data_IF_962802381350
#
_entry.id   IF_962802381350
#
_cell.length_a   1.000
_cell.length_b   1.000
_cell.length_c   1.000
_cell.angle_alpha   90.00
_cell.angle_beta   90.00
_cell.angle_gamma   90.00
#
_symmetry.space_group_name_H-M   'P 1'
#
loop_
_entity.id
_entity.type
_entity.pdbx_description
1 polymer ?
#
# COMPACT_ATOMS: atom_id res chain seq x y z
N UNK A 1 15.78 -9.02 23.63
CA UNK A 1 14.36 -8.61 24.41
C UNK A 1 13.35 -7.55 22.62
N UNK A 2 12.12 -8.06 23.32
CA UNK A 2 11.59 -7.31 22.11
C UNK A 2 10.56 -6.13 23.18
N UNK A 3 10.44 -4.99 22.00
CA UNK A 3 9.86 -3.69 22.65
C UNK A 3 9.05 -3.51 23.01
N UNK A 4 8.18 -4.40 22.45
CA UNK A 4 6.06 -4.32 22.85
C UNK A 4 5.78 -5.78 22.66
N UNK A 5 4.73 -6.04 22.93
CA UNK A 5 4.13 -7.10 22.82
C UNK A 5 3.03 -7.40 22.05
N UNK A 6 2.76 -6.03 21.56
CA UNK A 6 0.94 -6.31 20.05
C UNK A 6 1.95 -6.38 18.89
N UNK A 7 1.77 -7.46 17.75
CA UNK A 7 1.86 -7.46 16.66
C UNK A 7 0.91 -8.19 15.70
N UNK A 8 1.17 -9.00 14.55
CA UNK A 8 -0.07 -8.95 13.92
C UNK A 8 -0.22 -8.05 12.80
N UNK A 9 -1.16 -8.07 12.36
CA UNK A 9 -2.01 -7.23 11.00
C UNK A 9 -3.98 -6.98 11.38
N UNK A 10 -3.63 -5.65 11.56
CA UNK A 10 -4.84 -5.26 11.51
C UNK A 10 -5.85 -4.95 10.10
N UNK A 11 -6.57 -4.23 9.78
CA UNK A 11 -6.68 -4.50 8.06
C UNK A 11 -6.25 -3.55 7.02
N UNK A 12 -5.04 -2.74 7.25
CA UNK A 12 -3.79 -2.45 6.59
C UNK A 12 -2.40 -2.70 6.95
N UNK A 13 -1.45 -3.05 6.57
CA UNK A 13 -0.35 -3.30 7.15
C UNK A 13 0.71 -2.29 7.70
N UNK A 14 0.92 -1.37 6.89
CA UNK A 14 1.64 -0.11 6.91
C UNK A 14 1.11 0.88 8.64
N UNK A 15 0.03 0.91 8.56
CA UNK A 15 -0.86 1.51 9.93
C UNK A 15 -0.26 0.68 10.80
N UNK A 16 -0.35 -0.60 10.73
CA UNK A 16 -0.75 -1.93 11.96
C UNK A 16 0.85 -1.32 12.35
N UNK A 17 2.18 -1.53 11.56
CA UNK A 17 3.65 -1.23 11.99
C UNK A 17 3.58 -0.03 12.23
N UNK A 18 3.12 1.17 12.02
CA UNK A 18 3.26 2.37 12.55
C UNK A 18 2.59 2.72 14.10
N UNK A 19 1.09 1.73 14.30
CA UNK A 19 0.97 1.54 15.19
C UNK A 19 1.05 0.64 16.36
N UNK A 20 1.86 -0.41 15.98
CA UNK A 20 2.66 -1.19 16.98
C UNK A 20 4.05 -0.47 17.49
N UNK A 21 4.71 -0.01 16.22
CA UNK A 21 5.53 0.97 17.13
C UNK A 21 5.88 2.41 17.71
N UNK A 22 4.73 2.48 18.12
CA UNK A 22 4.56 3.57 19.08
C UNK A 22 3.71 3.14 19.65
N UNK A 23 3.74 1.81 20.07
CA UNK A 23 3.37 1.35 21.49
C UNK A 23 1.41 1.66 21.52
N UNK A 24 1.10 1.34 20.32
CA UNK A 24 -0.28 0.70 20.05
C UNK A 24 -1.49 1.91 20.55
N UNK A 25 -1.16 2.96 20.89
CA UNK A 25 -1.67 4.26 21.36
C UNK A 25 -2.76 4.84 20.63
N UNK A 26 -2.87 4.51 19.01
CA UNK A 26 -3.75 5.12 18.30
C UNK A 26 -4.52 4.53 17.20
N UNK A 27 -5.38 4.14 16.93
CA UNK A 27 -6.24 3.72 16.23
C UNK A 27 -6.17 3.15 14.94
N UNK A 28 -6.30 2.15 14.35
CA UNK A 28 -5.42 1.85 13.37
C UNK A 28 -5.99 2.30 12.00
N UNK A 29 -7.03 2.52 12.46
CA UNK A 29 -8.18 4.25 10.91
C UNK A 29 -7.71 5.54 11.17
N UNK A 30 -7.28 6.05 12.11
CA UNK A 30 -6.37 7.68 12.36
C UNK A 30 -5.17 7.47 11.93
N UNK A 31 -4.33 6.23 12.03
CA UNK A 31 -2.74 6.11 11.25
C UNK A 31 -2.91 6.30 10.32
N UNK A 32 -4.07 5.42 9.44
CA UNK A 32 -4.10 5.02 7.81
C UNK A 32 -4.32 6.16 6.95
N UNK A 33 -5.52 6.92 7.65
CA UNK A 33 -6.02 8.50 7.33
C UNK A 33 -4.71 9.26 7.40
N UNK A 34 -3.87 9.38 8.63
CA UNK A 34 -3.04 10.41 8.57
C UNK A 34 -2.54 9.98 7.56
N UNK A 35 -1.76 8.67 7.36
CA UNK A 35 -0.69 8.83 6.62
C UNK A 35 -0.75 8.97 4.98
N UNK A 36 -1.98 9.57 4.76
CA UNK A 36 -2.57 10.20 3.57
C UNK A 36 -3.26 9.35 2.97
N UNK A 37 -3.88 8.47 3.61
CA UNK A 37 -5.03 7.72 3.42
C UNK A 37 -5.20 6.86 2.14
N UNK A 38 -6.50 7.19 0.86
CA UNK A 38 -6.28 6.33 -0.17
C UNK A 38 -6.04 7.07 -0.91
N UNK A 39 -5.67 6.77 -1.96
CA UNK A 39 -5.45 7.01 -3.18
C UNK A 39 -5.81 6.12 -4.18
N UNK A 40 -5.08 6.22 -6.01
CA UNK A 40 -5.17 5.42 -6.92
C UNK A 40 -3.86 5.22 -8.28
N UNK A 41 -3.54 4.88 -8.19
CA UNK A 41 -2.46 4.01 -9.49
C UNK A 41 -3.01 3.31 -10.39
N UNK A 42 -2.96 3.11 -11.62
CA UNK A 42 -2.70 2.32 -12.33
C UNK A 42 -2.07 2.43 -13.77
N UNK A 43 -0.98 1.10 -13.64
CA UNK A 43 -0.51 1.13 -14.45
C UNK A 43 -0.64 -0.57 -15.48
N UNK A 44 -0.30 -0.94 -16.67
CA UNK A 44 -0.07 -2.27 -16.84
C UNK A 44 1.40 -2.22 -17.99
N UNK A 45 2.67 -2.90 -17.37
CA UNK A 45 3.64 -3.25 -18.05
C UNK A 45 3.81 -4.41 -19.02
N UNK A 46 3.89 -4.06 -20.12
CA UNK A 46 3.89 -5.21 -21.10
C UNK A 46 5.80 -5.54 -21.29
N UNK A 47 6.13 -6.80 -20.90
CA UNK A 47 7.79 -6.77 -21.09
C UNK A 47 7.80 -8.54 -22.24
N UNK A 48 8.82 -7.81 -22.79
CA UNK A 48 8.82 -9.48 -24.03
C UNK A 48 8.88 -10.51 -23.16
N UNK A 49 8.09 -11.53 -23.40
CA UNK A 49 7.88 -12.79 -23.03
C UNK A 49 7.56 -13.55 -21.46
N UNK A 50 7.26 -12.13 -20.97
CA UNK A 50 6.17 -12.15 -19.79
C UNK A 50 4.87 -11.74 -20.03
N UNK A 51 3.78 -12.26 -19.44
CA UNK A 51 2.36 -11.83 -19.67
C UNK A 51 2.50 -10.15 -19.11
N UNK A 52 1.04 -9.48 -19.39
CA UNK A 52 1.23 -8.35 -18.89
C UNK A 52 0.90 -8.31 -17.16
N UNK A 53 1.79 -6.77 -17.08
CA UNK A 53 1.79 -7.16 -15.36
C UNK A 53 1.11 -5.57 -15.32
N UNK A 54 -0.36 -6.04 -14.33
CA UNK A 54 -0.97 -5.17 -14.12
C UNK A 54 -0.34 -4.51 -12.49
N UNK A 55 -0.80 -2.99 -12.36
CA UNK A 55 -0.33 -2.61 -10.70
C UNK A 55 -1.52 -1.32 -10.56
N UNK A 56 -2.03 -1.95 -9.55
CA UNK A 56 -3.05 -0.80 -8.99
C UNK A 56 -2.70 -0.50 -7.68
N UNK A 57 -2.31 0.49 -7.18
CA UNK A 57 -2.32 1.24 -5.57
C UNK A 57 -3.01 2.27 -5.45
N UNK A 58 -3.95 1.37 -4.39
CA UNK A 58 -5.11 1.87 -3.72
C UNK A 58 -5.24 2.93 -2.42
N UNK A 59 -3.90 3.16 -2.33
CA UNK A 59 -3.24 3.89 -1.05
C UNK A 59 -2.77 5.04 -1.51
N UNK A 60 -1.91 6.50 -0.85
CA UNK A 60 -1.07 6.99 -0.77
C UNK A 60 0.37 6.68 -1.50
N UNK A 61 0.12 6.71 -2.60
CA UNK A 61 1.37 6.77 -3.30
C UNK A 61 2.11 7.43 -4.52
N UNK A 62 3.31 7.98 -4.21
CA UNK A 62 4.77 7.46 -3.84
C UNK A 62 5.21 7.74 -2.67
N UNK A 63 4.81 8.49 -2.28
CA UNK A 63 5.29 9.25 -0.75
C UNK A 63 5.46 8.04 0.12
N UNK A 64 6.70 8.60 0.81
CA UNK A 64 7.27 7.37 2.17
C UNK A 64 6.18 7.44 2.98
N UNK A 65 4.87 5.99 3.46
CA UNK A 65 4.02 5.97 4.16
C UNK A 65 4.26 6.20 5.47
N UNK A 66 5.55 6.16 6.03
CA UNK A 66 5.84 5.94 7.21
C UNK A 66 5.65 7.36 8.21
N UNK A 67 6.89 8.01 7.22
CA UNK A 67 6.99 9.38 7.20
C UNK A 67 5.75 10.44 7.28
N UNK A 68 4.95 10.17 6.19
CA UNK A 68 3.77 10.73 6.35
C UNK A 68 2.62 10.54 7.68
N UNK A 69 2.89 9.38 8.08
CA UNK A 69 2.30 9.46 9.26
C UNK A 69 2.27 9.96 10.15
N UNK A 70 3.77 9.97 10.67
CA UNK A 70 5.10 9.97 11.84
C UNK A 70 5.07 11.94 12.11
N UNK A 71 4.81 12.20 10.33
CA UNK A 71 4.70 14.01 10.59
C UNK A 71 3.65 14.33 10.77
N UNK A 72 2.48 14.10 10.66
CA UNK A 72 1.08 14.45 10.96
C UNK A 72 0.72 13.70 12.17
N UNK A 73 0.88 12.45 12.94
CA UNK A 73 1.01 12.52 14.11
C UNK A 73 1.95 12.92 14.81
N UNK A 74 2.75 13.96 14.67
CA UNK A 74 3.29 15.47 15.30
C UNK A 74 4.55 14.49 16.44
N UNK A 75 4.86 13.11 15.72
CA UNK A 75 6.26 12.03 16.54
C UNK A 75 7.56 12.51 15.64
N UNK A 76 8.35 13.23 16.60
CA UNK A 76 9.59 13.26 16.17
C UNK A 76 10.59 12.10 15.65
N UNK A 77 11.18 11.86 14.79
CA UNK A 77 11.62 10.77 14.22
C UNK A 77 12.81 11.01 13.62
N UNK A 78 14.26 10.34 13.62
CA UNK A 78 15.05 10.63 13.12
C UNK A 78 15.06 9.58 11.40
N UNK A 79 15.96 10.07 10.16
CA UNK A 79 16.16 9.46 8.95
C UNK A 79 17.39 9.38 9.20
N UNK A 80 18.21 8.22 8.37
CA UNK A 80 19.49 7.96 8.14
C UNK A 80 19.38 7.37 6.84
N UNK A 81 20.75 7.41 5.80
CA UNK A 81 20.81 6.65 4.87
C UNK A 81 22.33 5.96 5.25
N UNK A 82 22.73 5.23 4.19
CA UNK A 82 23.91 4.59 3.81
C UNK A 82 24.28 3.91 3.17
N UNK A 83 25.47 3.75 2.37
CA UNK A 83 25.64 2.85 1.49
C UNK A 83 25.92 1.56 1.63
N UNK A 84 25.97 1.05 2.97
CA UNK A 84 25.75 -0.30 4.01
C UNK A 84 25.15 -0.47 4.86
N UNK A 85 24.58 -1.79 5.56
CA UNK A 85 23.60 -1.71 6.89
C UNK A 85 24.80 -1.19 7.98
N UNK A 86 23.97 -0.22 8.63
CA UNK A 86 24.92 0.74 9.73
C UNK A 86 24.33 -0.21 11.27
N UNK A 87 24.58 -1.55 11.47
CA UNK A 87 24.21 -1.80 12.94
C UNK A 87 24.88 -1.28 14.27
N UNK A 88 25.77 -0.95 14.42
CA UNK A 88 26.30 0.34 14.93
C UNK A 88 24.40 0.81 15.87
N UNK A 89 24.36 1.90 14.34
CA UNK A 89 23.04 2.60 15.00
C UNK A 89 21.69 2.28 14.75
N UNK A 90 21.86 0.74 14.51
CA UNK A 90 20.43 -0.01 14.46
C UNK A 90 20.56 -0.64 15.67
N UNK A 91 21.51 -0.84 16.30
CA UNK A 91 21.84 -1.84 17.77
C UNK A 91 21.51 -0.45 18.52
N UNK A 92 21.81 0.59 18.69
CA UNK A 92 21.92 1.72 19.46
C UNK A 92 20.60 2.25 19.91
N UNK A 93 19.26 2.33 18.85
CA UNK A 93 18.73 2.47 18.26
C UNK A 93 17.51 1.48 19.72
N UNK A 94 17.49 0.21 19.07
CA UNK A 94 17.11 -1.32 19.52
C UNK A 94 17.29 -0.97 21.21
N UNK A 95 18.47 -0.88 21.46
CA UNK A 95 19.23 -0.60 22.94
C UNK A 95 18.61 0.41 24.07
N UNK A 96 18.20 1.92 23.01
CA UNK A 96 17.84 2.76 23.63
C UNK A 96 16.19 2.55 23.50
N UNK A 97 15.73 1.36 23.10
CA UNK A 97 14.13 0.80 23.30
C UNK A 97 13.50 1.49 22.15
N UNK A 98 13.84 1.93 20.99
CA UNK A 98 13.25 2.50 19.88
C UNK A 98 13.53 1.50 18.44
N UNK A 99 12.13 1.28 18.27
CA UNK A 99 11.37 0.19 17.02
C UNK A 99 12.65 1.10 15.69
N UNK A 100 13.04 0.17 14.74
CA UNK A 100 13.66 0.81 13.63
C UNK A 100 12.82 0.72 12.02
N UNK A 101 12.23 1.14 11.66
CA UNK A 101 11.80 1.30 10.33
C UNK A 101 12.50 1.14 9.30
N UNK A 102 12.60 -0.37 8.78
CA UNK A 102 13.86 -0.38 7.19
C UNK A 102 12.85 -0.63 6.17
N UNK A 103 13.52 -0.18 5.17
CA UNK A 103 12.94 -1.02 3.55
C UNK A 103 13.62 -1.77 3.22
N UNK A 104 13.21 -2.98 2.89
CA UNK A 104 13.99 -4.62 2.45
C UNK A 104 13.80 -4.68 1.10
N UNK A 105 14.20 -5.33 0.56
CA UNK A 105 13.43 -6.38 -0.56
C UNK A 105 12.81 -7.69 -0.05
N UNK A 106 11.56 -7.61 -0.43
CA UNK A 106 10.46 -8.93 -0.16
C UNK A 106 11.06 -10.01 -0.41
N UNK A 107 11.68 -10.19 -1.53
CA UNK A 107 11.86 -11.48 -1.82
C UNK A 107 13.28 -11.73 -1.20
N UNK A 108 14.29 -11.10 -0.29
CA UNK A 108 14.61 -11.40 0.95
C UNK A 108 14.64 -11.86 1.90
N UNK A 109 13.23 -11.80 2.25
CA UNK A 109 12.74 -11.97 3.94
C UNK A 109 11.82 -13.91 3.41
N UNK A 110 12.56 -14.76 4.57
CA UNK A 110 12.45 -15.92 4.41
C UNK A 110 11.20 -16.58 4.38
N UNK A 111 10.01 -16.08 4.90
CA UNK A 111 8.87 -16.14 5.21
C UNK A 111 8.03 -15.72 4.06
N UNK A 112 8.51 -15.17 3.22
CA UNK A 112 7.67 -14.84 2.07
C UNK A 112 7.38 -15.63 0.83
N UNK A 113 8.60 -16.86 0.87
CA UNK A 113 8.64 -17.77 -0.02
C UNK A 113 9.61 -16.97 -1.31
N UNK A 114 9.80 -17.67 -2.24
CA UNK A 114 10.58 -17.04 -3.65
C UNK A 114 9.38 -16.62 -4.85
N UNK A 115 9.65 -15.06 -4.55
CA UNK A 115 8.33 -14.55 -5.32
C UNK A 115 8.76 -14.48 -6.76
N UNK A 116 7.61 -14.65 -7.95
CA UNK A 116 8.54 -14.30 -9.19
C UNK A 116 9.27 -12.85 -9.74
N UNK A 117 9.16 -12.29 -8.97
CA UNK A 117 9.11 -10.85 -8.66
C UNK A 117 11.41 -10.79 -9.05
N UNK A 118 11.74 -9.96 -9.65
CA UNK A 118 13.05 -9.93 -9.45
C UNK A 118 13.57 -9.49 -8.46
N UNK A 119 14.72 -9.85 -7.66
CA UNK A 119 15.48 -9.21 -6.54
C UNK A 119 15.60 -7.79 -6.86
N UNK A 120 15.33 -7.06 -5.27
CA UNK A 120 15.48 -5.91 -5.67
C UNK A 120 13.97 -4.89 -6.16
N UNK A 121 12.95 -5.74 -6.77
CA UNK A 121 12.29 -4.74 -7.47
C UNK A 121 10.74 -4.77 -6.52
N UNK A 122 10.63 -4.96 -5.22
CA UNK A 122 9.67 -5.05 -4.19
C UNK A 122 10.29 -4.27 -3.42
N UNK A 123 10.31 -3.04 -2.94
CA UNK A 123 10.54 -2.48 -2.01
C UNK A 123 9.34 -2.73 -0.93
N UNK A 124 9.76 -3.19 0.42
CA UNK A 124 9.00 -3.17 1.32
C UNK A 124 9.63 -3.26 2.77
N UNK A 125 8.49 -2.33 3.12
CA UNK A 125 8.76 -1.80 4.79
C UNK A 125 8.79 -2.87 6.17
N UNK A 126 9.78 -3.05 6.85
CA UNK A 126 9.38 -3.55 7.65
C UNK A 126 9.68 -3.24 9.65
N UNK A 127 8.92 -3.82 10.42
CA UNK A 127 10.18 -2.89 11.52
C UNK A 127 10.88 -4.17 12.57
N UNK A 128 12.31 -3.65 12.79
CA UNK A 128 12.68 -4.16 13.97
C UNK A 128 12.27 -4.16 15.23
N UNK A 129 11.73 -4.76 15.87
CA UNK A 129 10.60 -4.58 16.88
C UNK A 129 11.56 -5.17 18.19
N UNK A 130 12.79 -5.65 17.97
CA UNK A 130 13.96 -6.38 18.66
C UNK A 130 15.17 -6.75 18.67
N UNK A 131 16.27 -6.94 19.56
CA UNK A 131 17.36 -8.12 19.16
C UNK A 131 17.53 -8.89 20.27
N UNK A 132 18.23 -9.86 19.98
CA UNK A 132 18.49 -10.91 21.06
C UNK A 132 20.37 -11.30 20.06
N UNK A 133 21.35 -11.10 20.88
CA UNK A 133 22.53 -11.12 20.24
C UNK A 133 22.65 -10.80 18.95
N UNK A 134 23.12 -11.45 18.09
CA UNK A 134 22.87 -11.51 16.62
C UNK A 134 21.54 -11.74 15.79
N UNK A 135 20.37 -12.04 16.76
CA UNK A 135 19.12 -12.50 16.05
C UNK A 135 18.22 -10.82 15.87
N UNK A 136 17.86 -10.75 15.22
CA UNK A 136 16.70 -9.66 15.21
C UNK A 136 15.51 -10.22 14.96
N UNK A 137 14.42 -10.03 16.21
CA UNK A 137 12.89 -10.00 15.84
C UNK A 137 12.50 -8.41 14.76
N UNK A 138 11.99 -8.96 13.47
CA UNK A 138 11.21 -8.46 12.89
C UNK A 138 9.57 -8.83 12.78
N UNK A 139 9.08 -7.41 12.95
CA UNK A 139 7.54 -7.60 12.73
C UNK A 139 7.23 -7.36 11.35
N UNK A 140 6.50 -8.23 10.64
CA UNK A 140 5.97 -8.45 9.56
C UNK A 140 4.72 -9.45 9.39
N UNK A 141 3.12 -8.80 9.62
CA UNK A 141 2.03 -9.37 9.27
C UNK A 141 1.58 -10.69 10.43
N UNK A 142 2.98 -11.50 10.98
CA UNK A 142 2.17 -11.83 11.66
C UNK A 142 1.84 -12.11 13.34
N UNK A 143 1.52 -12.88 13.85
CA UNK A 143 1.15 -12.77 14.96
C UNK A 143 2.39 -12.47 15.89
N UNK A 144 3.29 -12.91 15.75
CA UNK A 144 4.45 -12.83 17.00
C UNK A 144 5.76 -12.18 15.71
N UNK A 145 6.55 -11.80 16.32
CA UNK A 145 7.67 -11.03 15.80
C UNK A 145 8.35 -12.38 14.78
N UNK A 146 9.30 -12.62 13.08
CA UNK A 146 9.72 -13.11 12.97
C UNK A 146 11.06 -13.32 13.44
N UNK A 147 12.28 -14.33 13.87
CA UNK A 147 13.18 -14.14 13.97
C UNK A 147 14.01 -14.71 12.60
N UNK A 148 15.62 -13.84 12.46
CA UNK A 148 16.38 -13.50 11.28
C UNK A 148 17.66 -13.32 11.74
N UNK A 149 18.67 -14.23 11.64
CA UNK A 149 20.04 -13.62 11.42
C UNK A 149 20.19 -12.27 10.92
N UNK A 150 20.88 -11.19 11.65
CA UNK A 150 21.55 -9.93 11.58
C UNK A 150 22.00 -10.22 9.88
N UNK A 151 22.83 -11.21 9.33
CA UNK A 151 23.80 -10.75 8.05
C UNK A 151 21.94 -11.36 7.26
N UNK A 152 21.37 -12.47 7.17
CA UNK A 152 20.46 -12.55 6.55
C UNK A 152 19.89 -11.46 6.04
N UNK A 153 19.00 -10.36 7.43
CA UNK A 153 18.38 -9.36 7.11
C UNK A 153 19.39 -8.56 6.47
N UNK A 154 20.67 -8.15 6.74
CA UNK A 154 21.28 -7.00 5.81
C UNK A 154 21.16 -7.37 4.41
N UNK A 155 20.87 -8.64 4.23
CA UNK A 155 21.17 -9.16 2.60
C UNK A 155 20.24 -8.48 2.37
N UNK A 156 18.71 -9.02 2.35
CA UNK A 156 16.98 -8.62 2.06
C UNK A 156 17.55 -6.93 2.16
N UNK A 157 17.83 -6.29 3.24
CA UNK A 157 17.85 -4.74 2.92
C UNK A 157 18.81 -4.37 1.98
N UNK A 158 20.07 -4.82 1.91
CA UNK A 158 21.03 -4.64 0.78
C UNK A 158 20.64 -4.94 -0.67
N UNK A 159 19.39 -5.45 -0.79
CA UNK A 159 19.16 -6.51 -2.32
C UNK A 159 18.18 -4.62 -2.77
N UNK A 160 17.32 -4.66 -1.81
CA UNK A 160 16.91 -2.79 -2.22
C UNK A 160 17.78 -1.57 -2.28
N UNK A 161 18.41 -1.36 -3.80
CA UNK A 161 19.54 -0.67 -3.32
C UNK A 161 19.18 1.00 -3.36
N UNK A 162 18.04 0.65 -4.04
CA UNK A 162 17.45 2.62 -4.15
C UNK A 162 16.80 3.18 -2.52
N UNK A 163 16.36 2.19 -1.53
CA UNK A 163 16.01 2.62 -0.43
C UNK A 163 17.58 2.98 0.45
N UNK A 164 19.21 2.71 0.24
CA UNK A 164 20.04 2.96 0.31
C UNK A 164 20.04 3.02 2.14
N UNK A 165 19.99 1.73 2.64
CA UNK A 165 19.41 1.05 3.62
C UNK A 165 19.05 1.97 4.25
N UNK A 166 17.57 2.57 4.28
CA UNK A 166 16.88 4.13 4.84
C UNK A 166 16.36 2.86 6.27
N UNK A 167 16.57 3.82 7.19
CA UNK A 167 16.14 3.61 8.64
C UNK A 167 15.49 4.96 8.89
N UNK A 168 13.86 4.49 9.46
CA UNK A 168 13.59 5.45 10.31
C UNK A 168 13.34 4.94 11.34
N UNK A 169 13.37 5.97 12.51
CA UNK A 169 13.32 5.53 14.06
C UNK A 169 12.40 6.80 14.59
N UNK A 170 11.73 6.37 15.42
CA UNK A 170 10.66 7.07 16.10
C UNK A 170 11.78 7.54 17.71
N UNK A 171 11.97 8.42 17.69
CA UNK A 171 12.35 9.54 19.05
C UNK A 171 12.12 9.96 20.50
N UNK A 172 10.45 9.88 20.41
CA UNK A 172 9.78 10.29 21.56
C UNK A 172 9.01 10.02 21.00
N UNK A 173 7.73 10.56 21.93
CA UNK A 173 6.03 10.94 22.12
C UNK A 173 5.63 11.98 20.89
N UNK A 174 4.27 11.81 20.95
CA UNK A 174 4.19 12.96 20.11
C UNK A 174 3.81 14.44 20.70
N UNK A 175 4.15 15.27 19.98
CA UNK A 175 4.48 16.66 20.52
C UNK A 175 3.46 17.87 19.98
N UNK A 176 2.45 17.50 19.80
CA UNK A 176 1.34 18.27 19.53
C UNK A 176 0.09 17.41 18.90
N UNK A 177 -1.09 17.67 18.44
CA UNK A 177 -2.37 17.07 17.71
C UNK A 177 -2.33 17.20 16.64
N UNK A 178 -2.70 15.60 16.07
CA UNK A 178 -2.56 14.73 14.62
C UNK A 178 -3.19 16.18 13.90
N UNK A 179 -2.24 16.19 12.08
CA UNK A 179 -2.55 17.01 11.42
C UNK A 179 -3.78 16.65 10.90
N UNK A 180 -5.12 16.45 11.45
CA UNK A 180 -6.44 15.51 10.43
C UNK A 180 -6.25 16.68 9.20
N UNK A 181 -7.16 18.02 9.27
CA UNK A 181 -7.16 18.60 8.15
C UNK A 181 -5.87 19.24 6.82
N UNK A 182 -4.52 18.54 7.57
CA UNK A 182 -3.93 18.78 6.30
C UNK A 182 -3.36 17.14 5.93
N UNK A 183 -4.01 16.18 6.58
CA UNK A 183 -4.56 14.40 6.01
C UNK A 183 -5.46 14.66 5.06
N UNK A 184 -6.91 15.73 5.32
CA UNK A 184 -7.59 15.35 4.30
C UNK A 184 -7.66 16.42 2.83
N UNK A 185 -6.67 17.38 3.27
CA UNK A 185 -6.74 18.08 2.09
C UNK A 185 -5.44 17.56 0.95
N UNK A 186 -4.27 16.37 1.55
CA UNK A 186 -3.73 15.83 1.14
C UNK A 186 -4.38 14.46 0.11
N UNK A 187 -5.26 14.03 0.74
CA UNK A 187 -6.09 12.91 -0.05
C UNK A 187 -6.67 13.60 -1.04
N UNK A 188 -7.41 14.26 -0.59
CA UNK A 188 -8.06 15.40 -2.15
C UNK A 188 -7.33 15.65 -3.04
N UNK A 189 -6.30 16.20 -2.40
CA UNK A 189 -5.07 17.08 -3.78
C UNK A 189 -4.82 15.45 -4.49
N UNK A 190 -4.63 14.52 -3.56
CA UNK A 190 -4.19 13.42 -4.73
C UNK A 190 -5.14 12.65 -5.53
N UNK A 191 -6.17 12.41 -4.98
CA UNK A 191 -7.47 11.96 -6.26
C UNK A 191 -7.88 13.09 -7.32
N UNK A 192 -7.50 14.53 -6.71
CA UNK A 192 -8.26 15.18 -8.05
C UNK A 192 -6.90 16.17 -8.62
N UNK A 193 -5.86 15.94 -8.28
CA UNK A 193 -4.24 16.96 -8.75
C UNK A 193 -3.66 16.27 -9.00
N UNK A 194 -2.28 16.50 -9.36
CA UNK A 194 -1.00 16.08 -10.34
C UNK A 194 -0.66 15.62 -9.19
N UNK A 195 -0.14 14.04 -8.96
CA UNK A 195 0.77 13.82 -7.77
C UNK A 195 2.45 13.82 -8.19
N UNK A 196 2.70 13.79 -9.03
CA UNK A 196 4.24 13.59 -9.55
C UNK A 196 4.49 14.99 -10.27
N UNK A 197 3.66 15.79 -11.03
CA UNK A 197 3.61 17.17 -11.84
C UNK A 197 4.24 16.74 -13.07
N UNK A 198 4.13 15.83 -13.23
CA UNK A 198 4.70 15.32 -15.31
C UNK A 198 3.12 14.56 -15.62
N UNK A 199 3.95 14.33 -16.77
CA UNK A 199 2.61 13.47 -17.93
C UNK A 199 2.42 11.74 -16.92
N UNK A 200 3.12 11.46 -16.19
CA UNK A 200 2.82 10.45 -15.60
C UNK A 200 1.01 10.47 -14.52
N UNK A 201 0.87 11.85 -14.55
CA UNK A 201 -0.40 11.89 -13.22
C UNK A 201 -1.49 11.48 -14.29
N UNK A 202 -1.49 11.22 -15.68
CA UNK A 202 -3.05 10.37 -15.72
C UNK A 202 -2.90 8.92 -15.24
N UNK A 203 -2.14 8.30 -14.68
CA UNK A 203 -2.40 7.30 -14.07
C UNK A 203 -2.76 7.14 -12.55
N UNK A 204 -2.45 8.59 -11.95
CA UNK A 204 -2.89 8.75 -10.51
C UNK A 204 -4.30 9.29 -10.49
N UNK A 205 -5.14 9.22 -9.36
CA UNK A 205 -6.16 9.58 -8.86
C UNK A 205 -7.14 9.16 -9.57
N UNK A 206 -8.24 10.15 -9.60
CA UNK A 206 -9.77 10.04 -10.65
C UNK A 206 -9.28 10.20 -12.26
N UNK A 207 -8.11 10.40 -12.55
CA UNK A 207 -7.69 10.36 -13.88
C UNK A 207 -7.09 9.08 -14.14
N UNK A 208 -6.41 8.20 -12.61
CA UNK A 208 -6.15 6.82 -13.49
C UNK A 208 -7.29 5.77 -13.18
N UNK A 209 -8.47 6.22 -12.69
CA UNK A 209 -9.67 5.15 -12.53
C UNK A 209 -10.68 5.67 -14.03
N UNK A 210 -10.32 6.98 -14.09
CA UNK A 210 -10.97 7.08 -15.40
C UNK A 210 -10.15 6.29 -16.65
N UNK A 211 -9.19 6.18 -16.59
CA UNK A 211 -8.03 5.32 -17.27
C UNK A 211 -7.95 3.99 -17.22
N UNK A 212 -8.20 3.43 -16.17
CA UNK A 212 -8.54 1.81 -15.89
C UNK A 212 -9.92 2.01 -17.07
N UNK A 213 -11.00 2.29 -16.27
CA UNK A 213 -12.37 2.59 -17.08
C UNK A 213 -12.62 2.59 -18.55
N UNK A 214 -11.89 3.22 -19.44
CA UNK A 214 -11.42 3.49 -21.05
C UNK A 214 -10.79 1.85 -20.95
N UNK A 215 -9.56 1.97 -20.76
CA UNK A 215 -8.99 0.35 -20.83
C UNK A 215 -9.92 -1.03 -20.72
N UNK A 216 -11.20 -0.45 -20.03
CA UNK A 216 -11.79 -1.77 -19.70
C UNK A 216 -12.99 -1.99 -20.84
N UNK A 217 -13.27 -0.43 -21.09
CA UNK A 217 -14.20 -0.71 -22.37
C UNK A 217 -13.53 -0.77 -23.73
N UNK A 218 -12.33 -0.77 -24.02
CA UNK A 218 -11.85 -0.40 -25.30
C UNK A 218 -11.79 -1.55 -26.16
N UNK A 219 -12.19 -1.48 -26.96
CA UNK A 219 -12.34 -2.77 -28.02
C UNK A 219 -11.32 -2.77 -28.93
N UNK A 220 -11.23 -1.81 -29.11
CA UNK A 220 -10.14 -1.26 -30.90
C UNK A 220 -9.05 -0.99 -30.55
N UNK A 221 -8.26 -0.80 -29.72
CA UNK A 221 -6.99 -0.18 -29.55
C UNK A 221 -6.31 -1.45 -28.82
N UNK A 222 -4.20 -1.55 -28.90
CA UNK A 222 -3.66 -2.23 -28.40
C UNK A 222 -3.38 -1.78 -26.65
N UNK A 223 -4.30 -0.98 -26.08
CA UNK A 223 -4.40 -0.35 -25.03
C UNK A 223 -5.70 -1.38 -23.90
N UNK A 224 -7.05 -1.73 -24.59
CA UNK A 224 -7.86 -2.25 -24.44
C UNK A 224 -7.54 -3.80 -23.72
N UNK A 225 -8.36 -3.86 -22.44
CA UNK A 225 -8.09 -5.33 -22.39
C UNK A 225 -8.21 -6.52 -23.11
N UNK A 226 -9.00 -6.47 -23.40
CA UNK A 226 -9.52 -7.53 -24.36
C UNK A 226 -8.18 -8.01 -25.24
N UNK A 227 -7.40 -7.20 -25.76
CA UNK A 227 -5.93 -7.13 -26.42
C UNK A 227 -5.26 -7.37 -25.02
N UNK A 228 -4.95 -6.87 -23.92
CA UNK A 228 -3.48 -7.04 -23.33
C UNK A 228 -3.86 -8.32 -22.48
N UNK A 229 -5.18 -8.85 -22.43
CA UNK A 229 -5.67 -10.07 -21.59
C UNK A 229 -6.61 -11.10 -21.96
N UNK A 230 -6.10 -10.87 -23.81
CA UNK A 230 -6.32 -11.77 -24.61
C UNK A 230 -6.25 -13.23 -24.77
N UNK A 231 -5.45 -13.59 -24.19
CA UNK A 231 -4.94 -14.95 -23.76
C UNK A 231 -5.20 -15.62 -22.48
N UNK A 232 -5.35 -16.69 -22.28
CA UNK A 232 -5.56 -17.24 -20.97
C UNK A 232 -4.95 -16.99 -20.06
N UNK A 233 -3.23 -17.16 -20.97
CA UNK A 233 -2.14 -17.18 -19.82
C UNK A 233 -2.58 -15.62 -19.17
N UNK A 234 -2.58 -14.71 -20.27
CA UNK A 234 -2.39 -13.05 -19.64
C UNK A 234 -4.01 -12.84 -18.68
N UNK A 235 -4.89 -13.52 -19.11
CA UNK A 235 -5.85 -13.39 -18.45
C UNK A 235 -6.39 -13.27 -17.12
N UNK A 236 -5.61 -14.58 -16.91
CA UNK A 236 -5.70 -15.57 -15.47
C UNK A 236 -4.38 -14.55 -14.62
N UNK A 237 -3.24 -13.77 -15.08
CA UNK A 237 -1.97 -12.96 -14.87
C UNK A 237 -3.11 -11.66 -14.55
N UNK A 238 -3.65 -11.48 -15.55
CA UNK A 238 -4.52 -9.96 -15.02
C UNK A 238 -5.59 -10.29 -14.02
N UNK A 239 -5.82 -10.84 -14.10
CA UNK A 239 -7.32 -11.14 -13.09
C UNK A 239 -6.89 -11.37 -11.63
N UNK A 240 -5.90 -12.22 -10.84
CA UNK A 240 -5.17 -12.85 -9.78
C UNK A 240 -4.42 -11.19 -9.71
N UNK A 241 -3.89 -10.53 -10.82
CA UNK A 241 -3.37 -9.43 -9.89
C UNK A 241 -3.99 -8.05 -9.45
N UNK A 242 -5.10 -8.07 -10.23
CA UNK A 242 -6.52 -6.95 -10.18
C UNK A 242 -6.80 -7.65 -9.00
N UNK A 243 -6.91 -8.72 -7.96
CA UNK A 243 -7.38 -9.17 -7.27
C UNK A 243 -6.52 -9.26 -5.69
N UNK A 244 -5.01 -9.37 -6.38
CA UNK A 244 -4.11 -9.10 -5.26
C UNK A 244 -4.12 -7.13 -5.17
N UNK A 245 -4.09 -6.35 -6.22
CA UNK A 245 -3.94 -4.71 -6.31
C UNK A 245 -5.15 -4.26 -5.31
N UNK A 246 -6.49 -4.90 -5.09
CA UNK A 246 -7.34 -3.98 -4.29
C UNK A 246 -8.09 -4.81 -3.10
N UNK A 247 -7.50 -5.84 -2.59
CA UNK A 247 -7.16 -6.50 -1.36
C UNK A 247 -6.15 -7.15 -0.49
N UNK A 248 -5.13 -6.96 -1.67
CA UNK A 248 -3.92 -7.58 -0.29
C UNK A 248 -2.66 -6.50 -0.40
N UNK A 249 -2.26 -6.09 -1.74
CA UNK A 249 -0.82 -5.45 -1.89
C UNK A 249 -1.06 -3.87 -2.01
N UNK A 250 -0.37 -3.52 -1.62
CA UNK A 250 -0.20 -1.74 -1.55
C UNK A 250 -1.90 -1.77 -1.52
N UNK A 251 -2.72 -2.18 -0.48
CA UNK A 251 -3.61 -1.69 -0.15
C UNK A 251 -4.42 -2.29 0.93
N UNK A 252 -5.77 -2.16 1.56
CA UNK A 252 -6.41 -2.96 2.36
C UNK A 252 -7.74 -3.75 1.76
N UNK A 253 -8.54 -4.64 1.75
CA UNK A 253 -9.40 -4.93 1.75
C UNK A 253 -10.54 -3.87 1.45
N UNK A 254 -11.22 -3.97 -0.31
CA UNK A 254 -12.02 -3.17 -0.58
C UNK A 254 -11.52 -1.80 -0.89
N UNK A 255 -9.87 -1.97 -1.48
CA UNK A 255 -9.40 -0.68 -2.35
C UNK A 255 -9.03 0.46 -0.99
N UNK A 256 -8.78 -0.37 0.48
CA UNK A 256 -8.66 0.54 1.67
C UNK A 256 -9.64 1.90 1.56
N UNK A 257 -10.58 1.38 0.99
CA UNK A 257 -12.15 2.87 1.49
C UNK A 257 -12.50 2.38 2.62
N UNK A 258 -12.79 1.18 3.00
CA UNK A 258 -13.24 1.05 4.31
C UNK A 258 -12.73 1.49 5.11
N UNK A 259 -11.16 1.36 5.48
CA UNK A 259 -10.47 1.75 6.46
C UNK A 259 -10.46 3.44 6.67
N UNK A 260 -10.40 4.34 5.49
CA UNK A 260 -10.62 5.27 5.60
C UNK A 260 -11.87 6.12 5.79
N UNK A 261 -13.22 5.39 5.70
CA UNK A 261 -14.44 5.85 5.67
C UNK A 261 -14.30 5.84 7.07
N UNK A 262 -13.57 4.41 7.66
CA UNK A 262 -13.64 4.89 9.63
C UNK A 262 -12.94 5.61 9.90
N UNK A 263 -11.99 6.01 9.59
CA UNK A 263 -11.13 7.43 9.08
C UNK A 263 -11.72 8.46 9.97
N UNK A 264 -12.56 9.00 8.72
CA UNK A 264 -13.16 10.26 8.06
C UNK A 264 -14.76 10.04 9.20
N UNK A 265 -15.49 8.94 9.72
CA UNK A 265 -16.14 9.03 10.88
C UNK A 265 -15.94 9.01 11.94
N UNK A 266 -14.06 9.08 12.24
CA UNK A 266 -13.71 9.03 13.59
C UNK A 266 -13.26 10.79 13.84
N UNK A 267 -13.15 11.25 12.93
CA UNK A 267 -13.03 12.85 12.53
C UNK A 267 -14.33 13.64 12.09
N UNK A 268 -15.03 13.30 12.28
CA UNK A 268 -16.65 13.66 12.27
C UNK A 268 -16.81 14.17 10.66
N UNK A 269 -16.84 13.61 9.32
CA UNK A 269 -17.03 13.25 8.64
C UNK A 269 -17.58 12.05 7.53
N UNK A 270 -18.53 12.29 8.26
CA UNK A 270 -19.88 10.50 8.65
C UNK A 270 -20.00 10.76 6.71
N UNK A 271 -21.00 11.90 6.00
CA UNK A 271 -21.28 11.75 4.68
C UNK A 271 -20.28 11.42 3.71
N UNK A 272 -19.32 11.59 4.27
CA UNK A 272 -18.12 11.35 3.19
C UNK A 272 -17.74 9.93 3.59
N UNK A 273 -17.68 9.37 4.75
CA UNK A 273 -17.42 7.62 4.95
C UNK A 273 -18.59 6.89 3.91
N UNK A 274 -19.90 7.26 4.57
CA UNK A 274 -20.97 6.56 3.77
C UNK A 274 -19.99 6.15 2.26
N UNK A 275 -19.97 7.33 1.64
CA UNK A 275 -19.83 7.59 0.08
C UNK A 275 -18.95 6.34 0.12
N UNK A 276 -17.16 6.27 0.60
CA UNK A 276 -16.53 5.66 0.21
C UNK A 276 -16.82 4.11 0.46
N UNK A 277 -17.54 3.72 1.83
CA UNK A 277 -17.95 2.66 2.52
C UNK A 277 -19.27 2.08 1.04
N UNK A 278 -19.76 2.62 0.18
CA UNK A 278 -20.16 2.34 -0.57
C UNK A 278 -19.35 2.20 -2.08
N UNK A 279 -18.37 2.73 -2.09
CA UNK A 279 -17.38 2.83 -3.11
C UNK A 279 -16.49 1.47 -2.97
N UNK A 280 -16.08 1.25 -1.64
CA UNK A 280 -15.62 0.22 -1.08
C UNK A 280 -16.04 -1.59 -1.75
N UNK A 281 -17.43 -1.36 -1.17
CA UNK A 281 -18.54 -2.37 -1.80
C UNK A 281 -18.21 -2.49 -3.13
N UNK A 282 -18.17 -1.76 -4.80
CA UNK A 282 -17.73 -2.21 -5.70
C UNK A 282 -16.29 -2.39 -6.37
N UNK A 283 -15.81 -2.42 -5.28
CA UNK A 283 -14.09 -2.54 -5.61
C UNK A 283 -14.01 -3.66 -4.78
N UNK A 284 -14.34 -4.32 -4.23
CA UNK A 284 -14.45 -5.95 -3.38
C UNK A 284 -15.29 -6.58 -4.42
N UNK A 285 -16.44 -5.94 -5.17
CA UNK A 285 -17.73 -6.78 -6.00
C UNK A 285 -16.35 -7.43 -7.30
N UNK A 286 -15.75 -5.94 -7.62
CA UNK A 286 -15.30 -5.98 -9.16
C UNK A 286 -13.90 -7.27 -8.73
N UNK A 287 -13.27 -6.98 -7.71
CA UNK A 287 -11.79 -7.64 -7.06
C UNK A 287 -12.25 -9.42 -6.70
N UNK A 288 -13.33 -9.52 -6.59
CA UNK A 288 -14.23 -11.34 -6.15
C UNK A 288 -14.44 -11.63 -7.62
N UNK A 289 -15.16 -10.58 -8.54
CA UNK A 289 -15.52 -10.99 -9.93
C UNK A 289 -14.44 -11.50 -10.70
N UNK A 290 -13.30 -10.81 -10.58
CA UNK A 290 -12.10 -11.19 -10.78
C UNK A 290 -11.21 -12.34 -10.64
N UNK A 291 -11.73 -12.77 -9.26
CA UNK A 291 -10.68 -13.87 -8.89
C UNK A 291 -11.49 -15.24 -9.00
N UNK A 292 -12.89 -15.22 -9.66
CA UNK A 292 -13.59 -16.14 -9.85
C UNK A 292 -14.03 -16.34 -11.20
N UNK A 293 -13.07 -15.33 -11.85
CA UNK A 293 -13.54 -15.39 -13.54
C UNK A 293 -12.69 -16.48 -14.24
N UNK A 294 -12.97 -17.23 -15.00
CA UNK A 294 -12.64 -18.01 -16.03
C UNK A 294 -11.94 -17.65 -17.46
N UNK A 295 -11.17 -17.89 -18.22
CA UNK A 295 -10.28 -17.66 -19.30
C UNK A 295 -11.22 -17.50 -20.28
N UNK A 296 -12.80 -18.25 -20.09
CA UNK A 296 -13.95 -18.09 -21.43
C UNK A 296 -13.61 -17.24 -22.68
N UNK A 297 -13.28 -17.14 -23.44
CA UNK A 297 -13.16 -16.13 -24.40
C UNK A 297 -14.61 -15.42 -24.71
N UNK A 298 -15.73 -15.74 -24.61
CA UNK A 298 -17.26 -15.93 -24.91
C UNK A 298 -17.71 -14.83 -23.85
N UNK A 299 -17.76 -15.38 -22.04
CA UNK A 299 -17.87 -14.33 -21.40
C UNK A 299 -16.87 -13.11 -20.77
N UNK A 300 -15.70 -12.79 -21.36
CA UNK A 300 -14.98 -12.16 -20.89
C UNK A 300 -15.23 -10.49 -21.67
N UNK A 301 -16.02 -10.33 -22.70
CA UNK A 301 -16.41 -9.32 -22.90
C UNK A 301 -17.39 -8.37 -21.81
N UNK A 302 -18.74 -9.34 -21.81
CA UNK A 302 -19.22 -9.06 -20.16
C UNK A 302 -18.55 -8.33 -19.47
N UNK A 303 -17.97 -9.58 -18.79
CA UNK A 303 -17.23 -9.20 -17.38
C UNK A 303 -15.96 -7.95 -17.29
N UNK A 304 -15.76 -7.66 -18.75
CA UNK A 304 -14.53 -5.96 -18.57
C UNK A 304 -15.76 -5.12 -18.45
N UNK A 305 -17.00 -5.49 -19.24
CA UNK A 305 -18.05 -4.23 -19.10
C UNK A 305 -18.72 -4.12 -17.77
N UNK A 306 -18.57 -5.26 -16.78
CA UNK A 306 -18.86 -4.88 -15.60
C UNK A 306 -17.68 -4.26 -14.68
N UNK A 307 -16.85 -4.57 -14.74
CA UNK A 307 -15.81 -3.99 -14.07
C UNK A 307 -15.59 -2.71 -14.57
N UNK A 308 -15.70 -2.20 -15.71
CA UNK A 308 -15.43 -0.69 -16.08
C UNK A 308 -17.09 0.10 -15.52
N UNK A 309 -18.19 -0.80 -15.49
CA UNK A 309 -19.04 -0.16 -14.73
C UNK A 309 -19.29 0.17 -13.11
N UNK A 310 -18.51 -0.88 -12.77
CA UNK A 310 -18.04 -0.80 -11.08
C UNK A 310 -17.25 0.33 -11.16
N UNK A 311 -16.29 0.23 -11.87
CA UNK A 311 -14.93 1.39 -11.62
C UNK A 311 -15.64 2.74 -11.87
N UNK A 312 -16.34 2.75 -12.82
CA UNK A 312 -17.21 4.71 -13.12
C UNK A 312 -18.41 4.76 -11.89
N UNK A 313 -19.16 3.11 -11.59
CA UNK A 313 -19.61 4.19 -9.96
C UNK A 313 -19.03 4.50 -9.05
N UNK A 314 -17.97 3.63 -8.64
CA UNK A 314 -16.74 4.29 -7.51
C UNK A 314 -16.47 5.67 -7.57
N UNK A 315 -15.92 5.92 -8.94
CA UNK A 315 -15.66 7.15 -9.12
C UNK A 315 -16.37 8.35 -9.25
N UNK A 316 -17.83 7.83 -9.26
CA UNK A 316 -19.03 9.16 -9.20
C UNK A 316 -18.78 9.30 -7.80
N UNK A 317 -18.90 8.11 -6.95
CA UNK A 317 -19.09 8.21 -5.68
C UNK A 317 -17.97 8.76 -4.68
N UNK A 318 -16.84 8.88 -5.13
CA UNK A 318 -15.55 9.57 -5.01
C UNK A 318 -15.78 10.58 -5.16
N UNK A 319 -15.50 11.35 -6.16
CA UNK A 319 -15.69 12.51 -6.55
C UNK A 319 -16.64 12.86 -5.92
N UNK A 320 -18.23 12.94 -5.25
CA UNK A 320 -19.06 13.41 -4.53
C UNK A 320 -18.86 13.45 -3.11
N UNK A 321 -17.76 12.68 -2.59
CA UNK A 321 -16.95 12.28 -1.30
C UNK A 321 -16.04 13.22 -0.90
N UNK A 322 -15.19 13.26 -2.02
CA UNK A 322 -14.36 14.40 -2.08
C UNK A 322 -14.67 15.65 -1.74
N UNK A 323 -16.07 15.93 -2.76
CA UNK A 323 -16.44 17.43 -2.16
C UNK A 323 -16.90 17.68 -1.18
N UNK A 324 -16.42 16.51 0.06
CA UNK A 324 -17.04 17.43 0.92
C UNK A 324 -16.06 16.86 2.18
N UNK A 325 -15.13 17.05 1.72
CA UNK A 325 -13.72 16.79 2.59
C UNK A 325 -12.88 18.15 2.85
#
# INVERSE_FOLDING_TARGET
>A
MLLYEEFGTGRHRESSLVRHALGGTHDEALVAGLAGGIGFMYFVFEYTGRPPQLTIVAQAHPGSWVRSALDRLRVPYDVAHSAGPRWDRVHAALDAGRPVFCTVDRSGLPWHGAGDEPAGADPYTVVLAGRDGDTLYVEDTAPTPHRIPREEFGAAWSAHRKGRHEMIVPTGPATGDPDVEGALAATAARLTGPVLGNRFDVNFGFSGMEKLAAHLRDRRTKNGWERRFGTPEAFRAGTRRLYACLEREWTAPGATRPLYADFLDLVGRPAAAALFRESAGHWSRLAELARTAGPDPDARRALFDGFATLVEQSLALERRAVAQL
#
